data_IF_207385820844
#
_entry.id   IF_207385820844
#
_cell.length_a   1.000
_cell.length_b   1.000
_cell.length_c   1.000
_cell.angle_alpha   90.00
_cell.angle_beta   90.00
_cell.angle_gamma   90.00
#
_symmetry.space_group_name_H-M   'P 1'
#
loop_
_entity.id
_entity.type
_entity.pdbx_description
1 polymer ?
#
# COMPACT_ATOMS: atom_id res chain seq x y z
N UNK A 1 -3.33 -35.56 22.86
CA UNK A 1 -1.96 -35.64 23.24
C UNK A 1 -1.88 -35.23 21.68
N UNK A 2 -0.80 -34.06 21.29
CA UNK A 2 -0.58 -33.86 20.03
C UNK A 2 0.35 -32.43 20.13
N UNK A 3 0.95 -32.07 21.36
CA UNK A 3 2.28 -31.31 21.54
C UNK A 3 3.63 -32.31 21.36
N UNK A 4 4.02 -31.87 20.59
CA UNK A 4 5.67 -32.79 20.47
C UNK A 4 5.98 -32.83 19.06
N UNK A 5 7.13 -31.96 19.00
CA UNK A 5 8.07 -32.08 17.49
C UNK A 5 7.27 -32.35 15.94
N UNK A 6 7.02 -31.36 15.51
CA UNK A 6 7.52 -30.46 14.28
C UNK A 6 8.65 -29.98 15.23
N UNK A 7 10.00 -30.31 14.90
CA UNK A 7 11.28 -29.78 14.67
C UNK A 7 11.45 -28.84 13.23
N UNK A 8 10.75 -27.76 13.54
CA UNK A 8 10.84 -26.83 11.87
C UNK A 8 11.77 -25.76 12.31
N UNK A 9 12.84 -25.91 11.60
CA UNK A 9 14.06 -25.28 11.26
C UNK A 9 12.64 -24.25 10.42
N UNK A 10 12.18 -23.24 10.94
CA UNK A 10 11.83 -21.45 10.41
C UNK A 10 12.70 -21.25 10.82
N UNK A 11 14.05 -20.83 10.13
CA UNK A 11 14.93 -20.08 10.15
C UNK A 11 14.60 -18.69 9.41
N UNK A 12 14.38 -17.72 10.75
CA UNK A 12 14.12 -16.03 9.51
C UNK A 12 15.01 -15.80 9.20
N UNK A 13 15.03 -15.51 7.66
CA UNK A 13 15.81 -14.40 6.88
C UNK A 13 16.22 -13.34 7.80
N UNK A 14 17.51 -12.24 6.92
CA UNK A 14 17.49 -11.05 7.39
C UNK A 14 16.23 -10.08 7.68
N UNK A 15 16.03 -9.32 8.73
CA UNK A 15 14.80 -8.59 8.77
C UNK A 15 14.84 -7.58 8.28
N UNK A 16 14.14 -7.27 6.81
CA UNK A 16 13.63 -6.79 6.36
C UNK A 16 13.04 -5.05 6.45
N UNK A 17 12.65 -4.00 5.98
CA UNK A 17 12.19 -3.10 5.90
C UNK A 17 10.40 -3.03 6.74
N UNK A 18 10.36 -4.32 6.67
CA UNK A 18 8.96 -4.64 7.18
C UNK A 18 8.85 -5.06 8.65
N UNK A 19 10.19 -5.00 9.50
CA UNK A 19 10.45 -6.54 10.80
C UNK A 19 9.72 -7.45 11.03
N UNK A 20 10.05 -7.85 12.16
CA UNK A 20 9.64 -9.45 12.26
C UNK A 20 8.75 -10.58 12.05
N UNK A 21 7.85 -9.50 11.68
CA UNK A 21 6.35 -9.91 11.53
C UNK A 21 6.47 -10.18 10.01
N UNK A 22 6.84 -9.72 9.40
CA UNK A 22 7.05 -9.50 7.74
C UNK A 22 7.89 -10.94 7.72
N UNK A 23 9.37 -10.92 8.55
CA UNK A 23 10.21 -11.92 7.72
C UNK A 23 9.61 -13.60 8.41
N UNK A 24 8.37 -13.08 9.62
CA UNK A 24 7.86 -15.08 10.07
C UNK A 24 6.48 -14.99 9.48
N UNK A 25 5.72 -14.32 8.78
CA UNK A 25 4.90 -14.17 7.31
C UNK A 25 5.39 -14.97 6.63
N UNK A 26 6.67 -14.77 6.03
CA UNK A 26 7.34 -14.79 4.69
C UNK A 26 8.22 -16.31 5.27
N UNK A 27 8.51 -16.78 6.04
CA UNK A 27 9.47 -17.98 6.48
C UNK A 27 8.57 -18.93 6.34
N UNK A 28 6.98 -19.15 6.89
CA UNK A 28 6.36 -19.60 7.02
C UNK A 28 5.46 -19.83 6.12
N UNK A 29 5.16 -18.46 4.82
CA UNK A 29 4.45 -19.53 3.58
C UNK A 29 5.34 -20.21 2.72
N UNK A 30 6.98 -19.66 2.63
CA UNK A 30 7.72 -20.65 2.52
C UNK A 30 8.07 -22.17 2.93
N UNK A 31 7.89 -22.57 3.68
CA UNK A 31 7.69 -23.69 4.45
C UNK A 31 6.52 -24.38 4.45
N UNK A 32 5.23 -23.20 3.70
CA UNK A 32 4.13 -24.37 3.23
C UNK A 32 4.23 -24.40 2.17
N UNK A 33 5.07 -23.90 0.73
CA UNK A 33 4.87 -23.79 -0.24
C UNK A 33 6.27 -24.65 -0.50
N UNK A 34 7.18 -24.76 0.23
CA UNK A 34 8.05 -26.06 0.20
C UNK A 34 7.97 -27.98 0.48
N UNK A 35 6.80 -27.41 1.41
CA UNK A 35 5.74 -28.55 1.50
C UNK A 35 6.32 -29.21 2.82
N UNK A 36 7.06 -28.37 3.95
CA UNK A 36 7.69 -28.39 4.62
C UNK A 36 6.53 -28.99 5.95
N UNK A 37 5.28 -28.09 5.39
CA UNK A 37 4.09 -28.41 5.99
C UNK A 37 3.33 -28.90 5.30
N UNK A 38 2.49 -29.49 5.64
CA UNK A 38 1.66 -30.63 4.42
C UNK A 38 0.04 -29.84 4.70
N UNK A 39 -0.41 -29.65 3.83
CA UNK A 39 -2.24 -29.98 3.59
C UNK A 39 -2.69 -30.07 5.11
N UNK A 40 -2.74 -29.74 5.89
CA UNK A 40 -4.14 -30.02 6.91
C UNK A 40 -3.19 -30.31 8.03
N UNK A 41 -1.59 -30.21 8.13
CA UNK A 41 -0.90 -30.34 9.38
C UNK A 41 -1.01 -28.99 10.17
N UNK A 42 -1.50 -29.53 11.50
CA UNK A 42 -1.11 -28.42 12.93
C UNK A 42 -0.08 -27.75 12.78
N UNK A 43 -0.07 -26.17 12.97
CA UNK A 43 0.43 -25.35 13.28
C UNK A 43 0.79 -25.54 14.79
N UNK A 44 1.96 -25.60 15.23
CA UNK A 44 2.23 -25.26 16.45
C UNK A 44 1.57 -24.00 17.05
N UNK A 45 1.18 -23.93 18.70
CA UNK A 45 0.72 -22.49 19.11
C UNK A 45 1.57 -21.56 18.85
N UNK A 46 1.03 -20.22 19.21
CA UNK A 46 1.53 -19.08 18.92
C UNK A 46 2.64 -18.51 20.00
N UNK A 47 2.72 -19.17 21.36
CA UNK A 47 3.40 -19.75 22.16
C UNK A 47 4.49 -19.98 22.08
N UNK A 48 4.46 -21.28 21.72
CA UNK A 48 5.54 -22.20 21.44
C UNK A 48 6.60 -21.69 20.19
N UNK A 49 6.27 -21.29 19.42
CA UNK A 49 6.42 -20.71 18.39
C UNK A 49 7.48 -19.59 18.61
N UNK A 50 6.68 -18.68 19.53
CA UNK A 50 7.49 -17.02 19.98
C UNK A 50 8.46 -17.67 21.10
N UNK A 51 8.46 -18.74 21.88
CA UNK A 51 9.44 -18.95 22.25
C UNK A 51 11.29 -19.45 21.68
N UNK A 52 10.64 -20.71 20.61
CA UNK A 52 11.51 -21.15 19.69
C UNK A 52 12.67 -20.28 18.91
N UNK A 53 11.89 -19.10 18.35
CA UNK A 53 11.98 -18.41 17.74
C UNK A 53 12.82 -16.59 18.36
N UNK A 54 12.47 -16.15 19.88
CA UNK A 54 13.12 -15.54 20.25
C UNK A 54 12.61 -14.34 20.06
N UNK A 55 10.76 -14.51 19.94
CA UNK A 55 10.47 -13.10 18.92
C UNK A 55 9.07 -12.58 19.93
N UNK A 56 8.45 -11.56 19.51
CA UNK A 56 7.23 -11.20 20.61
C UNK A 56 6.33 -11.53 20.20
N UNK A 57 5.05 -12.57 21.02
CA UNK A 57 3.75 -13.30 20.81
C UNK A 57 3.17 -12.37 20.04
N UNK A 58 3.09 -10.92 20.06
CA UNK A 58 2.40 -10.41 19.36
C UNK A 58 2.95 -9.80 17.97
N UNK A 59 3.96 -10.06 17.37
CA UNK A 59 4.45 -10.47 15.91
C UNK A 59 3.94 -11.58 15.59
N UNK A 60 4.13 -12.89 16.26
CA UNK A 60 3.54 -14.30 15.95
C UNK A 60 2.17 -14.28 15.16
N UNK A 61 0.92 -13.47 16.42
CA UNK A 61 0.06 -13.81 16.23
C UNK A 61 -0.64 -12.90 14.88
N UNK A 62 0.05 -11.31 14.58
CA UNK A 62 -0.22 -10.74 13.66
C UNK A 62 0.22 -11.29 12.02
N UNK A 63 1.31 -12.08 12.22
CA UNK A 63 1.64 -12.87 11.15
C UNK A 63 0.95 -14.00 10.75
N UNK A 64 0.56 -14.63 11.80
CA UNK A 64 -0.71 -16.35 11.56
C UNK A 64 -2.04 -15.40 10.92
N UNK A 65 -2.57 -14.39 11.83
CA UNK A 65 -3.48 -14.34 11.07
C UNK A 65 -3.46 -13.15 9.47
N UNK A 66 -2.16 -12.91 9.34
CA UNK A 66 -2.07 -12.81 8.24
C UNK A 66 -2.15 -13.66 6.75
N UNK A 67 -1.45 -14.89 7.46
CA UNK A 67 -1.15 -16.23 6.56
C UNK A 67 -2.83 -16.75 6.24
N UNK A 68 -3.71 -16.45 7.58
CA UNK A 68 -5.29 -16.92 7.76
C UNK A 68 -6.13 -15.66 6.54
N UNK A 69 -5.73 -14.35 6.35
CA UNK A 69 -6.21 -13.76 5.65
C UNK A 69 -6.42 -14.26 4.16
N UNK A 70 -4.91 -14.36 3.94
CA UNK A 70 -4.10 -14.84 2.26
C UNK A 70 -5.23 -16.33 2.30
N UNK A 71 -4.86 -17.17 3.09
CA UNK A 71 -5.80 -18.49 2.92
C UNK A 71 -4.51 -19.32 2.77
N UNK A 72 -3.18 -19.21 3.28
CA UNK A 72 -2.42 -19.94 3.87
C UNK A 72 -2.88 -21.39 4.94
N UNK A 73 -3.37 -20.63 6.19
CA UNK A 73 -3.95 -21.27 6.80
C UNK A 73 -5.24 -21.18 7.47
N UNK A 74 -5.78 -21.97 8.13
CA UNK A 74 -7.26 -21.99 8.24
C UNK A 74 -7.32 -21.85 9.71
N UNK A 75 -7.89 -20.98 10.98
CA UNK A 75 -8.35 -20.43 11.62
C UNK A 75 -9.88 -21.41 12.34
N UNK A 76 -9.86 -22.69 12.60
CA UNK A 76 -10.86 -22.97 13.43
C UNK A 76 -11.04 -22.46 14.59
N UNK A 77 -12.26 -22.56 14.96
CA UNK A 77 -12.63 -21.82 16.21
C UNK A 77 -12.86 -23.03 17.04
N UNK A 78 -12.25 -22.77 18.34
CA UNK A 78 -11.49 -23.67 19.50
C UNK A 78 -10.76 -24.67 19.07
N UNK A 79 -10.01 -24.52 18.34
CA UNK A 79 -8.89 -25.72 17.54
C UNK A 79 -7.73 -25.45 17.01
N UNK A 80 -6.60 -25.94 17.01
CA UNK A 80 -5.26 -25.31 16.17
C UNK A 80 -5.85 -25.01 14.70
N UNK A 81 -4.82 -24.08 14.12
CA UNK A 81 -4.44 -23.06 13.33
C UNK A 81 -4.08 -24.48 12.85
N UNK A 82 -4.51 -25.18 11.17
CA UNK A 82 -4.11 -26.03 10.17
C UNK A 82 -3.57 -25.09 8.64
N UNK A 83 -2.73 -25.89 7.98
CA UNK A 83 -2.12 -25.58 6.99
C UNK A 83 -3.53 -26.14 6.21
N UNK A 84 -3.98 -24.67 5.24
CA UNK A 84 -5.40 -24.77 3.67
C UNK A 84 -5.42 -26.17 3.09
N UNK A 85 -5.81 -27.16 2.55
CA UNK A 85 -6.03 -28.32 2.04
C UNK A 85 -6.72 -27.71 0.94
N UNK A 86 -7.03 -26.72 0.58
CA UNK A 86 -8.42 -26.56 -0.32
C UNK A 86 -8.03 -26.01 -1.71
N UNK A 87 -6.53 -26.20 -1.85
CA UNK A 87 -5.86 -25.68 -3.42
C UNK A 87 -5.66 -24.36 -3.40
N UNK A 88 -5.95 -23.36 -2.51
CA UNK A 88 -5.47 -22.04 -2.62
C UNK A 88 -3.52 -22.20 -2.20
N UNK A 89 -2.80 -22.75 -3.01
CA UNK A 89 -1.66 -22.60 -3.27
C UNK A 89 -2.04 -21.25 -3.85
N UNK A 90 -1.23 -20.26 -3.51
CA UNK A 90 -0.99 -18.96 -4.20
C UNK A 90 -0.57 -19.85 -5.67
N UNK A 91 -0.87 -19.38 -7.01
CA UNK A 91 -0.32 -20.21 -8.15
C UNK A 91 1.18 -19.95 -8.16
N UNK A 92 1.73 -21.01 -8.23
CA UNK A 92 3.29 -20.34 -8.33
C UNK A 92 3.92 -19.52 -8.88
N UNK A 93 4.70 -18.97 -8.36
CA UNK A 93 5.33 -17.37 -9.11
C UNK A 93 5.75 -17.63 -10.05
N UNK A 94 4.84 -17.08 -11.03
CA UNK A 94 5.28 -16.96 -12.28
C UNK A 94 6.48 -16.56 -12.77
N UNK A 95 7.33 -17.29 -13.05
CA UNK A 95 8.91 -17.12 -13.30
C UNK A 95 8.44 -16.91 -14.78
N UNK A 96 8.31 -15.19 -14.59
CA UNK A 96 8.11 -13.91 -16.09
C UNK A 96 9.20 -14.71 -17.02
N UNK A 97 9.26 -15.27 -17.92
CA UNK A 97 9.77 -16.00 -18.96
C UNK A 97 10.53 -14.54 -19.29
N UNK A 98 11.97 -14.47 -19.65
CA UNK A 98 12.24 -12.71 -19.75
C UNK A 98 12.03 -13.26 -21.38
N UNK A 99 11.60 -12.33 -22.18
CA UNK A 99 11.64 -12.31 -23.39
C UNK A 99 10.04 -12.84 -24.41
N UNK A 100 9.00 -13.49 -23.32
CA UNK A 100 7.84 -13.24 -24.12
C UNK A 100 7.20 -11.60 -24.23
N UNK A 101 7.00 -11.41 -25.17
CA UNK A 101 6.86 -9.93 -25.91
C UNK A 101 5.56 -9.92 -25.55
N UNK A 102 4.97 -8.78 -24.87
CA UNK A 102 3.29 -8.89 -24.56
C UNK A 102 2.80 -9.05 -26.29
N UNK A 103 2.12 -10.01 -26.56
CA UNK A 103 1.06 -9.94 -27.87
C UNK A 103 0.16 -9.01 -27.71
N UNK A 104 0.15 -7.69 -28.03
CA UNK A 104 -0.97 -6.45 -28.24
C UNK A 104 -1.87 -7.12 -27.54
N UNK A 105 -2.32 -7.37 -26.14
CA UNK A 105 -3.87 -7.68 -26.17
C UNK A 105 -4.85 -6.79 -26.63
N UNK A 106 -5.61 -7.43 -27.41
CA UNK A 106 -7.02 -6.77 -28.05
C UNK A 106 -7.98 -5.91 -27.25
N UNK A 107 -7.83 -4.58 -27.39
CA UNK A 107 -8.85 -3.65 -26.61
C UNK A 107 -9.90 -3.53 -25.39
N UNK A 108 -10.05 -4.98 -25.20
CA UNK A 108 -11.71 -5.73 -24.25
C UNK A 108 -11.12 -5.69 -23.00
N UNK A 109 -9.78 -5.34 -22.57
CA UNK A 109 -9.76 -6.17 -21.27
C UNK A 109 -9.23 -5.07 -20.66
N UNK A 110 -10.16 -4.29 -19.92
CA UNK A 110 -9.76 -3.52 -18.59
C UNK A 110 -8.95 -3.28 -17.44
N UNK A 111 -8.00 -2.93 -17.11
CA UNK A 111 -6.40 -3.02 -16.21
C UNK A 111 -7.17 -3.13 -14.52
N UNK A 112 -7.29 -4.00 -14.51
CA UNK A 112 -8.21 -3.96 -12.66
C UNK A 112 -6.83 -4.03 -11.78
N UNK A 113 -5.63 -3.14 -12.05
CA UNK A 113 -4.67 -2.95 -11.11
C UNK A 113 -5.08 -1.86 -9.93
N UNK A 114 -4.72 -1.87 -8.67
CA UNK A 114 -5.30 -0.72 -8.14
C UNK A 114 -4.17 0.00 -7.98
N UNK A 115 -4.84 2.07 -8.08
CA UNK A 115 -4.22 2.65 -8.54
C UNK A 115 -3.74 3.39 -9.76
N UNK A 116 -4.87 2.82 -11.25
CA UNK A 116 -4.82 2.71 -12.38
C UNK A 116 -6.21 3.40 -13.05
N UNK A 117 -7.16 4.24 -12.58
CA UNK A 117 -8.11 4.54 -13.26
C UNK A 117 -8.23 4.24 -14.81
N UNK A 118 -9.51 3.56 -15.21
CA UNK A 118 -9.65 3.57 -16.63
C UNK A 118 -10.07 5.27 -16.76
N UNK A 119 -9.29 6.01 -17.48
CA UNK A 119 -9.60 7.52 -17.99
C UNK A 119 -10.38 7.44 -19.43
N UNK A 120 -10.46 6.16 -20.24
CA UNK A 120 -11.18 6.43 -21.69
C UNK A 120 -12.62 6.95 -21.21
N UNK A 121 -13.41 6.30 -20.27
CA UNK A 121 -14.36 6.84 -20.48
C UNK A 121 -14.60 8.81 -19.98
N UNK A 122 -13.25 9.56 -19.42
CA UNK A 122 -13.41 10.92 -19.08
C UNK A 122 -12.58 11.91 -20.19
N UNK A 123 -12.13 10.74 -21.35
CA UNK A 123 -11.73 11.37 -22.43
C UNK A 123 -12.49 11.98 -23.28
N UNK A 124 -13.65 12.42 -23.29
CA UNK A 124 -14.64 12.23 -24.17
C UNK A 124 -14.55 13.91 -24.82
N UNK A 125 -15.33 14.06 -26.13
CA UNK A 125 -15.28 15.68 -26.17
C UNK A 125 -16.45 16.78 -25.61
N UNK A 126 -17.35 16.22 -25.20
CA UNK A 126 -18.25 16.38 -24.20
C UNK A 126 -17.76 16.64 -22.44
N UNK A 127 -17.16 15.85 -22.30
CA UNK A 127 -16.40 16.21 -20.60
C UNK A 127 -15.48 17.17 -20.80
N UNK A 128 -14.64 17.30 -22.24
CA UNK A 128 -13.52 17.99 -22.38
C UNK A 128 -14.09 19.89 -22.37
N UNK A 129 -15.52 19.71 -22.66
CA UNK A 129 -16.41 20.56 -23.78
C UNK A 129 -16.85 21.47 -22.02
N UNK A 130 -17.04 20.80 -21.18
CA UNK A 130 -18.00 21.04 -19.95
C UNK A 130 -16.75 21.39 -18.59
N UNK A 131 -15.46 20.87 -18.58
CA UNK A 131 -14.46 21.67 -17.94
C UNK A 131 -14.27 22.92 -18.62
N UNK A 132 -13.94 22.85 -19.73
CA UNK A 132 -13.25 24.11 -19.59
C UNK A 132 -14.08 25.42 -20.26
N UNK A 133 -15.55 24.76 -20.50
CA UNK A 133 -16.69 25.77 -19.28
C UNK A 133 -16.36 26.45 -18.19
N UNK A 134 -16.32 25.20 -16.90
CA UNK A 134 -15.93 25.47 -15.73
C UNK A 134 -14.75 26.35 -15.15
N UNK A 135 -14.10 25.97 -15.66
CA UNK A 135 -12.58 26.90 -15.79
C UNK A 135 -12.51 28.20 -16.41
N UNK A 136 -13.47 28.54 -17.62
CA UNK A 136 -13.11 29.55 -17.97
C UNK A 136 -14.28 30.66 -17.47
N UNK A 137 -14.48 30.29 -15.69
CA UNK A 137 -15.58 31.55 -15.41
C UNK A 137 -15.00 31.71 -14.33
N UNK A 138 -15.21 33.09 -13.90
CA UNK A 138 -14.42 33.71 -12.75
C UNK A 138 -14.75 32.86 -11.33
N UNK A 139 -13.40 32.82 -10.83
CA UNK A 139 -13.62 31.72 -9.65
C UNK A 139 -13.93 32.70 -8.76
N UNK A 140 -15.16 32.33 -7.91
CA UNK A 140 -15.69 33.11 -6.88
C UNK A 140 -14.85 33.08 -5.98
N UNK A 141 -14.77 34.37 -4.84
CA UNK A 141 -13.63 34.43 -3.76
C UNK A 141 -13.47 33.21 -2.75
N UNK A 142 -12.63 32.64 -2.06
CA UNK A 142 -12.81 31.65 -1.47
C UNK A 142 -13.02 32.81 0.07
N UNK A 143 -14.31 32.26 0.59
CA UNK A 143 -14.63 32.73 1.90
C UNK A 143 -14.13 31.65 2.64
N UNK A 144 -12.71 32.16 3.37
CA UNK A 144 -11.81 31.98 4.39
C UNK A 144 -12.81 32.16 5.86
N UNK A 145 -13.05 30.89 6.65
CA UNK A 145 -12.82 32.07 8.05
C UNK A 145 -11.66 32.64 8.52
N UNK A 146 -12.13 33.77 9.52
CA UNK A 146 -11.41 34.29 10.31
C UNK A 146 -10.50 33.84 11.05
N UNK A 147 -9.51 34.28 10.86
CA UNK A 147 -7.60 33.48 11.21
C UNK A 147 -7.01 32.81 10.39
N UNK A 148 -7.35 32.77 9.08
CA UNK A 148 -6.91 31.99 8.02
C UNK A 148 -6.11 32.66 6.77
N UNK A 149 -4.69 32.69 7.30
CA UNK A 149 -3.68 33.56 6.12
C UNK A 149 -3.51 32.42 5.08
N UNK A 150 -3.82 32.91 3.77
CA UNK A 150 -3.25 32.19 2.63
C UNK A 150 -1.77 33.40 1.93
N UNK A 151 -1.21 32.33 1.65
CA UNK A 151 0.22 33.17 1.34
C UNK A 151 -0.32 33.39 -0.17
N UNK A 152 -0.79 34.66 -0.66
CA UNK A 152 -0.77 35.01 -1.65
C UNK A 152 0.22 35.09 -2.64
N UNK A 153 -0.07 34.24 -4.01
CA UNK A 153 1.16 34.02 -4.73
C UNK A 153 1.22 35.45 -5.59
N UNK A 154 1.89 36.32 -5.22
CA UNK A 154 2.60 37.51 -5.81
C UNK A 154 3.58 37.15 -6.83
N UNK A 155 3.01 37.43 -8.15
CA UNK A 155 4.47 36.90 -9.11
C UNK A 155 5.74 37.64 -8.57
N UNK A 156 6.66 37.15 -9.16
CA UNK A 156 8.11 38.19 -8.46
C UNK A 156 8.38 38.55 -9.50
N UNK A 157 7.83 39.36 -10.48
CA UNK A 157 8.38 40.33 -11.40
C UNK A 157 7.80 42.01 -11.19
N UNK A 158 7.29 42.02 -10.04
CA UNK A 158 7.00 43.83 -9.49
C UNK A 158 7.61 44.24 -8.55
N UNK A 159 9.15 43.79 -8.13
CA UNK A 159 10.35 44.38 -7.62
C UNK A 159 10.90 45.22 -8.54
N UNK A 160 10.25 45.71 -9.41
CA UNK A 160 11.60 47.04 -9.91
C UNK A 160 11.63 48.63 -8.99
N UNK A 161 12.27 49.14 -8.56
CA UNK A 161 11.87 50.26 -7.55
C UNK A 161 11.42 51.51 -8.22
N UNK A 162 10.60 52.32 -6.91
CA UNK A 162 10.65 53.51 -7.23
C UNK A 162 10.72 54.16 -5.59
N UNK A 163 11.52 54.17 -5.02
CA UNK A 163 12.01 54.81 -4.11
C UNK A 163 12.15 56.44 -4.41
N UNK A 164 10.82 56.36 -2.92
CA UNK A 164 10.11 57.82 -3.64
C UNK A 164 11.31 59.18 -2.83
N UNK A 165 11.14 59.84 -3.63
CA UNK A 165 12.17 61.61 -3.45
C UNK A 165 11.46 62.51 -3.34
N UNK A 166 11.23 63.22 -2.00
CA UNK A 166 10.66 64.04 -1.53
C UNK A 166 11.05 64.78 -1.73
N UNK A 167 10.84 65.80 -2.39
CA UNK A 167 11.32 67.55 -2.90
C UNK A 167 10.31 68.51 -2.23
N UNK A 168 10.38 68.91 -1.68
CA UNK A 168 9.11 69.92 -0.64
C UNK A 168 10.18 71.30 -1.29
N UNK A 169 9.32 72.33 -1.92
CA UNK A 169 9.27 73.57 -0.86
C UNK A 169 7.95 74.46 -1.60
N UNK A 170 7.83 76.05 -1.04
CA UNK A 170 7.93 76.45 0.10
C UNK A 170 6.51 77.01 0.53
N UNK A 171 6.57 77.64 2.11
CA UNK A 171 5.95 78.38 3.06
C UNK A 171 4.65 79.49 1.57
N UNK A 172 3.25 79.20 2.35
CA UNK A 172 3.11 81.08 2.19
C UNK A 172 2.35 80.82 3.68
N UNK A 173 2.10 82.42 4.19
CA UNK A 173 1.78 82.52 5.94
C UNK A 173 0.76 81.86 6.06
#
# INVERSE_FOLDING_TARGET
>A
MASGDLEIPLQLGPIARGGVRAALAQALRQAVLDGRYRAGDPIPASRVLAEKLGVSRGSVVAAVDQLVGEGYLVAHPRAAVTVASDGLLAPPPLRLRPGAAPRAATDRVADLRPGRPDTRALDTPEWRSAWRTVLSRPRPPLRLPPGILVCGSRSPSSCAGRAASTSMPPTCW
#
